data_IF_772293670625
#
_entry.id   IF_772293670625
#
_cell.length_a   1.000
_cell.length_b   1.000
_cell.length_c   1.000
_cell.angle_alpha   90.00
_cell.angle_beta   90.00
_cell.angle_gamma   90.00
#
_symmetry.space_group_name_H-M   'P 1'
#
loop_
_entity.id
_entity.type
_entity.pdbx_description
1 polymer ?
#
# COMPACT_ATOMS: atom_id res chain seq x y z
N UNK A 1 40.62 -15.68 -9.05
CA UNK A 1 41.06 -15.36 -10.70
C UNK A 1 39.14 -15.49 -10.83
N UNK A 2 38.77 -14.61 -11.97
CA UNK A 2 37.49 -14.01 -12.06
C UNK A 2 37.24 -16.00 -12.88
N UNK A 3 35.68 -16.51 -12.15
CA UNK A 3 34.80 -17.45 -12.73
C UNK A 3 34.28 -17.22 -13.92
N UNK A 4 34.49 -18.13 -15.11
CA UNK A 4 34.27 -17.80 -16.62
C UNK A 4 32.69 -18.64 -16.30
N UNK A 5 32.18 -17.80 -17.74
CA UNK A 5 30.57 -18.54 -17.85
C UNK A 5 30.37 -20.03 -17.75
N UNK A 6 31.59 -21.01 -18.49
CA UNK A 6 31.41 -22.15 -18.10
C UNK A 6 32.16 -22.66 -16.99
N UNK A 7 32.37 -22.67 -16.06
CA UNK A 7 32.54 -22.40 -15.08
C UNK A 7 31.71 -22.61 -13.90
N UNK A 8 30.74 -21.34 -14.04
CA UNK A 8 29.74 -20.88 -13.84
C UNK A 8 28.47 -21.92 -13.55
N UNK A 9 28.41 -22.24 -14.87
CA UNK A 9 27.47 -23.68 -15.13
C UNK A 9 27.68 -24.94 -15.00
N UNK A 10 29.06 -24.80 -14.67
CA UNK A 10 29.80 -26.35 -14.51
C UNK A 10 30.13 -27.31 -16.22
N UNK A 11 30.18 -26.92 -16.56
CA UNK A 11 30.27 -27.40 -18.19
C UNK A 11 31.65 -26.87 -18.72
N UNK A 12 32.16 -27.65 -19.86
CA UNK A 12 33.38 -27.34 -20.57
C UNK A 12 33.13 -26.34 -21.31
N UNK A 13 34.44 -25.53 -22.19
CA UNK A 13 34.45 -24.16 -22.73
C UNK A 13 33.91 -24.57 -23.99
N UNK A 14 33.97 -26.11 -24.51
CA UNK A 14 33.28 -26.72 -25.73
C UNK A 14 32.07 -27.22 -25.83
N UNK A 15 31.28 -26.43 -24.58
CA UNK A 15 30.11 -27.62 -24.94
C UNK A 15 29.09 -26.87 -25.85
N UNK A 16 28.55 -27.67 -26.54
CA UNK A 16 27.23 -27.50 -27.31
C UNK A 16 26.13 -26.31 -27.00
N UNK A 17 25.34 -25.77 -27.84
CA UNK A 17 24.09 -25.12 -27.38
C UNK A 17 23.31 -25.56 -26.52
N UNK A 18 23.15 -27.03 -26.48
CA UNK A 18 22.32 -28.50 -25.96
C UNK A 18 22.75 -28.21 -24.69
N UNK A 19 24.17 -28.66 -24.36
CA UNK A 19 24.83 -28.76 -22.96
C UNK A 19 24.59 -27.55 -22.24
N UNK A 20 24.80 -26.30 -22.67
CA UNK A 20 24.78 -25.08 -21.96
C UNK A 20 22.94 -25.18 -21.31
N UNK A 21 22.42 -25.44 -21.90
CA UNK A 21 20.88 -25.25 -22.29
C UNK A 21 20.19 -26.46 -21.04
N UNK A 22 20.71 -27.52 -21.22
CA UNK A 22 20.41 -28.49 -20.27
C UNK A 22 21.01 -28.07 -18.82
N UNK A 23 22.39 -27.56 -18.56
CA UNK A 23 23.26 -27.36 -17.54
C UNK A 23 22.45 -26.18 -17.04
N UNK A 24 22.01 -25.44 -17.50
CA UNK A 24 20.93 -24.05 -17.11
C UNK A 24 19.91 -24.79 -16.55
N UNK A 25 19.07 -25.59 -16.88
CA UNK A 25 17.69 -26.09 -16.46
C UNK A 25 17.99 -26.46 -15.65
N UNK A 26 19.22 -27.72 -15.21
CA UNK A 26 19.46 -28.48 -14.08
C UNK A 26 19.63 -27.93 -13.02
N UNK A 27 20.68 -26.76 -13.61
CA UNK A 27 21.15 -25.32 -11.70
C UNK A 27 19.76 -24.49 -11.63
N UNK A 28 18.64 -24.35 -12.74
CA UNK A 28 17.88 -23.20 -12.75
C UNK A 28 16.97 -24.19 -11.52
N UNK A 29 16.98 -25.45 -11.90
CA UNK A 29 15.66 -26.36 -10.94
C UNK A 29 16.23 -26.60 -9.41
N UNK A 30 17.52 -26.57 -8.98
CA UNK A 30 18.14 -26.60 -7.93
C UNK A 30 18.40 -25.42 -7.13
N UNK A 31 18.93 -24.29 -7.86
CA UNK A 31 18.73 -23.39 -7.15
C UNK A 31 17.03 -22.10 -6.96
N UNK A 32 16.20 -22.89 -7.37
CA UNK A 32 14.93 -22.05 -7.68
C UNK A 32 14.57 -21.51 -6.28
N UNK A 33 13.92 -20.30 -6.31
CA UNK A 33 13.45 -19.75 -4.82
C UNK A 33 12.62 -20.80 -4.15
N UNK A 34 11.77 -21.37 -4.98
CA UNK A 34 10.37 -21.98 -4.80
C UNK A 34 10.69 -23.91 -3.94
N UNK A 35 12.25 -23.90 -3.82
CA UNK A 35 12.73 -25.17 -3.77
C UNK A 35 14.02 -24.51 -2.70
N UNK A 36 13.90 -23.53 -1.74
CA UNK A 36 14.78 -23.07 -0.97
C UNK A 36 16.26 -22.59 -1.17
N UNK A 37 16.81 -22.29 -3.14
CA UNK A 37 17.88 -21.95 -2.91
C UNK A 37 18.17 -20.37 -3.00
N UNK A 38 19.25 -20.04 -2.66
CA UNK A 38 19.84 -18.74 -2.89
C UNK A 38 20.01 -17.98 -4.09
N UNK A 39 19.03 -17.24 -4.07
CA UNK A 39 18.98 -15.92 -4.79
C UNK A 39 19.76 -15.21 -5.96
N UNK A 40 21.21 -15.28 -4.81
CA UNK A 40 22.18 -14.71 -5.25
C UNK A 40 23.04 -15.51 -6.67
N UNK A 41 23.00 -16.82 -6.54
CA UNK A 41 23.44 -17.99 -7.08
C UNK A 41 22.74 -18.12 -8.46
N UNK A 42 21.16 -17.94 -8.44
CA UNK A 42 20.59 -18.30 -9.38
C UNK A 42 20.90 -16.91 -10.39
N UNK A 43 20.37 -15.68 -9.77
CA UNK A 43 20.74 -14.35 -10.55
C UNK A 43 22.36 -15.08 -11.47
N UNK A 44 22.99 -15.40 -10.55
CA UNK A 44 25.09 -15.31 -11.15
C UNK A 44 24.63 -16.67 -12.47
N UNK A 45 23.74 -17.77 -12.15
CA UNK A 45 23.30 -19.07 -13.09
C UNK A 45 22.49 -18.22 -14.46
N UNK A 46 21.68 -17.57 -14.05
CA UNK A 46 21.46 -16.84 -15.65
C UNK A 46 22.38 -16.08 -16.20
N UNK A 47 22.47 -15.30 -15.29
CA UNK A 47 23.65 -14.34 -16.24
C UNK A 47 24.76 -14.92 -17.42
N UNK A 48 25.35 -15.89 -16.69
CA UNK A 48 26.09 -16.81 -17.13
C UNK A 48 25.76 -17.49 -18.70
N UNK A 49 24.31 -18.32 -18.59
CA UNK A 49 23.17 -18.61 -19.44
C UNK A 49 23.07 -17.80 -20.76
N UNK A 50 22.58 -16.70 -20.39
CA UNK A 50 22.50 -15.39 -21.09
C UNK A 50 23.69 -15.09 -21.81
N UNK A 51 24.72 -14.77 -21.11
CA UNK A 51 26.47 -14.16 -21.64
C UNK A 51 26.51 -15.63 -22.96
N UNK A 52 26.70 -16.84 -22.43
CA UNK A 52 26.65 -17.55 -23.54
C UNK A 52 26.20 -17.92 -24.72
N UNK A 53 24.81 -17.75 -24.72
CA UNK A 53 24.18 -17.83 -25.50
C UNK A 53 24.63 -16.49 -26.98
N UNK A 54 25.31 -15.54 -26.64
CA UNK A 54 25.72 -14.36 -27.25
C UNK A 54 26.99 -14.22 -27.53
N UNK A 55 27.97 -15.64 -26.90
CA UNK A 55 28.94 -16.30 -26.74
C UNK A 55 30.20 -15.73 -26.17
N UNK A 56 29.62 -14.79 -25.07
CA UNK A 56 30.99 -14.11 -23.84
C UNK A 56 30.88 -15.47 -22.81
N UNK A 57 33.03 -15.30 -23.09
CA UNK A 57 32.90 -16.68 -22.26
C UNK A 57 33.17 -16.08 -20.43
N UNK A 58 33.22 -14.65 -20.76
CA UNK A 58 33.38 -14.58 -18.94
C UNK A 58 31.89 -13.35 -18.44
N UNK A 59 32.23 -13.42 -17.28
CA UNK A 59 30.47 -12.27 -16.72
C UNK A 59 30.81 -10.94 -16.91
N UNK A 60 30.12 -10.24 -17.29
CA UNK A 60 30.43 -8.28 -17.47
C UNK A 60 31.22 -8.18 -16.13
N UNK A 61 32.42 -7.36 -16.51
CA UNK A 61 33.15 -6.52 -15.72
C UNK A 61 32.53 -5.71 -15.33
N UNK A 62 32.61 -4.77 -13.55
CA UNK A 62 32.23 -4.15 -13.48
C UNK A 62 31.71 -2.65 -14.21
N UNK A 63 33.42 -2.39 -15.32
CA UNK A 63 33.42 -1.20 -16.07
C UNK A 63 32.15 -1.87 -17.27
N UNK A 64 31.99 -2.74 -17.71
CA UNK A 64 31.18 -3.20 -18.68
C UNK A 64 29.91 -2.95 -17.95
N UNK A 65 29.59 -3.32 -17.12
CA UNK A 65 28.10 -3.29 -16.43
C UNK A 65 27.72 -1.57 -15.86
N UNK A 66 28.72 -0.77 -15.83
CA UNK A 66 28.84 0.28 -15.65
C UNK A 66 28.42 1.03 -17.25
N UNK A 67 29.01 0.46 -18.57
CA UNK A 67 29.17 1.01 -19.98
C UNK A 67 27.82 0.13 -20.80
N UNK A 68 27.20 -1.02 -19.93
CA UNK A 68 25.88 -1.53 -20.47
C UNK A 68 24.75 -1.04 -19.60
N UNK A 69 24.91 -0.27 -18.63
CA UNK A 69 24.03 0.27 -17.33
C UNK A 69 24.07 2.26 -18.41
N UNK A 70 25.27 2.51 -18.94
CA UNK A 70 24.96 3.33 -19.52
C UNK A 70 24.50 3.05 -20.94
N UNK A 71 24.15 2.28 -21.30
CA UNK A 71 23.60 2.00 -23.24
C UNK A 71 22.05 2.23 -22.77
N UNK A 72 21.32 2.15 -21.95
CA UNK A 72 19.70 2.86 -21.37
C UNK A 72 19.57 4.24 -21.25
N UNK A 73 20.98 5.17 -21.33
CA UNK A 73 20.41 6.06 -21.27
C UNK A 73 20.84 7.68 -22.34
N UNK A 74 20.27 6.94 -23.58
CA UNK A 74 19.90 8.18 -24.52
C UNK A 74 18.26 8.39 -24.61
N UNK A 75 17.85 7.90 -24.01
CA UNK A 75 16.35 9.17 -24.17
C UNK A 75 16.91 9.80 -22.88
N UNK A 76 16.19 11.04 -23.38
CA UNK A 76 16.12 11.98 -22.78
C UNK A 76 14.75 11.86 -21.99
N UNK A 77 14.63 12.87 -20.63
CA UNK A 77 13.70 12.79 -19.68
C UNK A 77 12.22 13.32 -20.87
N UNK A 78 12.47 14.00 -22.11
CA UNK A 78 11.56 13.91 -22.42
C UNK A 78 10.82 13.14 -23.47
N UNK A 79 11.92 12.25 -23.77
CA UNK A 79 11.29 11.02 -25.01
C UNK A 79 11.21 10.40 -23.98
N UNK A 80 11.14 10.07 -22.93
CA UNK A 80 10.63 8.92 -21.40
C UNK A 80 9.39 9.26 -21.24
N UNK A 81 9.23 10.92 -21.00
CA UNK A 81 7.74 11.58 -20.94
C UNK A 81 6.51 11.62 -21.93
N UNK A 82 7.23 11.34 -23.52
CA UNK A 82 6.38 11.33 -24.60
C UNK A 82 6.11 9.94 -24.80
N UNK A 83 7.07 8.65 -24.30
CA UNK A 83 6.44 7.37 -24.27
C UNK A 83 5.93 7.01 -23.28
N UNK A 84 5.68 7.73 -22.38
CA UNK A 84 4.55 7.11 -21.13
C UNK A 84 3.24 8.36 -21.15
N UNK A 85 3.41 9.30 -22.29
CA UNK A 85 2.16 9.78 -22.46
C UNK A 85 1.32 9.16 -23.21
N UNK A 86 1.76 8.62 -24.59
CA UNK A 86 1.16 7.83 -25.45
C UNK A 86 1.12 6.34 -24.83
N UNK A 87 1.48 6.32 -24.06
CA UNK A 87 1.24 4.87 -22.98
C UNK A 87 -0.22 5.30 -22.39
N UNK A 88 -0.13 6.41 -21.38
CA UNK A 88 -1.15 6.46 -20.51
C UNK A 88 -2.46 6.48 -21.60
N UNK A 89 -2.24 7.52 -22.63
CA UNK A 89 -3.71 7.78 -23.70
C UNK A 89 -4.28 6.83 -24.39
N UNK A 90 -3.22 5.66 -24.62
CA UNK A 90 -3.67 4.28 -25.26
C UNK A 90 -4.42 3.53 -24.57
N UNK A 91 -4.11 3.02 -23.25
CA UNK A 91 -4.56 2.61 -21.92
C UNK A 91 -6.10 3.29 -21.53
N UNK A 92 -6.29 5.00 -21.80
CA UNK A 92 -7.23 5.36 -20.98
C UNK A 92 -8.33 5.54 -21.74
N UNK A 93 -7.96 5.44 -23.06
CA UNK A 93 -8.93 5.59 -24.24
C UNK A 93 -9.40 3.40 -23.90
N UNK A 94 -8.85 2.92 -23.96
CA UNK A 94 -8.67 0.93 -24.10
C UNK A 94 -9.63 1.22 -22.59
N UNK A 95 -9.03 1.60 -21.12
CA UNK A 95 -10.44 1.77 -20.10
C UNK A 95 -11.74 2.35 -20.13
N UNK A 96 -11.93 3.49 -21.49
CA UNK A 96 -12.91 4.06 -21.35
C UNK A 96 -14.04 3.24 -22.22
N UNK A 97 -13.43 2.59 -23.51
CA UNK A 97 -14.34 1.73 -23.83
C UNK A 97 -14.53 0.25 -22.94
N UNK A 98 -13.48 -0.40 -21.93
CA UNK A 98 -14.08 -1.07 -20.93
C UNK A 98 -15.40 -0.64 -20.26
N UNK A 99 -15.34 0.82 -20.07
CA UNK A 99 -16.04 1.39 -19.17
C UNK A 99 -17.73 0.99 -19.86
N UNK A 100 -17.83 1.97 -21.18
CA UNK A 100 -18.99 1.98 -22.11
C UNK A 100 -19.76 0.48 -22.11
N UNK A 101 -18.63 -0.73 -22.27
CA UNK A 101 -19.18 -1.79 -22.86
C UNK A 101 -19.63 -2.24 -21.11
N UNK A 102 -19.33 -2.28 -19.90
CA UNK A 102 -19.78 -2.52 -19.08
C UNK A 102 -20.76 -2.16 -18.19
N UNK A 103 -20.91 -0.79 -18.24
CA UNK A 103 -22.38 0.14 -18.41
C UNK A 103 -23.42 -0.15 -19.29
N UNK A 104 -23.10 -0.24 -20.49
CA UNK A 104 -24.30 -0.93 -21.78
C UNK A 104 -24.59 -2.22 -21.21
N UNK A 105 -24.17 -3.17 -20.97
CA UNK A 105 -24.09 -4.65 -20.27
C UNK A 105 -25.01 -4.35 -19.31
N UNK A 106 -24.66 -3.16 -18.08
CA UNK A 106 -25.46 -3.40 -17.04
C UNK A 106 -26.81 -2.70 -16.99
N UNK A 107 -26.79 -1.73 -17.82
CA UNK A 107 -28.22 -1.01 -18.24
C UNK A 107 -29.44 -1.28 -18.90
N UNK A 108 -28.61 -3.17 -19.85
CA UNK A 108 -29.33 -3.81 -20.86
C UNK A 108 -29.75 -5.34 -19.73
N UNK A 109 -29.18 -5.34 -18.38
CA UNK A 109 -29.59 -6.68 -17.76
C UNK A 109 -28.78 -7.97 -18.59
N UNK A 110 -27.52 -7.60 -19.90
CA UNK A 110 -26.77 -8.78 -20.57
C UNK A 110 -25.58 -8.96 -19.28
N UNK A 111 -25.36 -10.32 -19.71
CA UNK A 111 -24.16 -10.78 -19.56
C UNK A 111 -22.99 -11.11 -20.12
N UNK A 112 -22.23 -10.86 -20.51
CA UNK A 112 -20.69 -10.96 -21.20
C UNK A 112 -19.69 -11.07 -20.74
N UNK A 113 -18.52 -11.63 -21.02
CA UNK A 113 -17.02 -11.33 -20.94
C UNK A 113 -16.34 -11.16 -22.26
N UNK A 114 -15.35 -9.77 -21.85
CA UNK A 114 -14.78 -9.40 -22.81
C UNK A 114 -13.19 -9.29 -22.81
N UNK A 115 -12.21 -9.41 -23.07
CA UNK A 115 -10.84 -8.72 -23.09
C UNK A 115 -10.96 -7.64 -23.55
N UNK A 116 -10.09 -6.89 -22.81
CA UNK A 116 -9.46 -5.38 -23.32
C UNK A 116 -8.00 -5.27 -22.87
N UNK A 117 -7.45 -4.37 -23.90
CA UNK A 117 -5.99 -4.22 -23.90
C UNK A 117 -5.20 -5.19 -24.92
N UNK A 118 -4.19 -5.75 -24.75
CA UNK A 118 -3.35 -5.44 -25.56
C UNK A 118 -1.69 -6.93 -24.58
N UNK A 119 -1.73 -7.70 -25.60
CA UNK A 119 -0.27 -8.35 -25.23
C UNK A 119 0.90 -7.54 -25.03
N UNK A 120 1.39 -6.50 -24.84
CA UNK A 120 1.74 -5.34 -25.14
C UNK A 120 2.13 -4.39 -24.16
N UNK A 121 0.74 -3.81 -23.44
CA UNK A 121 0.13 -3.28 -22.92
C UNK A 121 -0.27 -3.70 -21.65
N UNK A 122 -0.34 -4.96 -21.67
CA UNK A 122 -1.66 -5.40 -20.53
C UNK A 122 -2.87 -5.33 -21.40
N UNK A 123 -3.27 -7.02 -20.31
CA UNK A 123 -4.93 -7.29 -20.86
C UNK A 123 -5.72 -7.85 -19.54
N UNK A 124 -6.79 -6.87 -19.56
CA UNK A 124 -7.93 -7.14 -18.79
C UNK A 124 -8.82 -7.84 -19.15
N UNK A 125 -9.91 -8.94 -18.70
CA UNK A 125 -10.84 -9.40 -18.91
C UNK A 125 -11.74 -8.43 -17.50
N UNK A 126 -12.79 -7.95 -18.37
CA UNK A 126 -14.37 -7.83 -17.67
C UNK A 126 -15.19 -9.05 -17.91
N UNK A 127 -16.09 -9.17 -17.14
CA UNK A 127 -16.93 -10.09 -17.30
C UNK A 127 -18.26 -9.53 -16.09
N UNK A 128 -19.46 -8.99 -16.99
CA UNK A 128 -20.75 -8.84 -15.97
C UNK A 128 -21.24 -10.16 -15.71
N UNK A 129 -21.53 -10.23 -14.74
CA UNK A 129 -22.34 -11.58 -14.20
C UNK A 129 -23.52 -11.42 -14.26
N UNK A 130 -24.50 -12.73 -14.04
CA UNK A 130 -26.20 -12.07 -13.67
C UNK A 130 -26.61 -11.43 -13.24
N UNK A 131 -26.20 -11.24 -12.04
CA UNK A 131 -26.66 -10.79 -10.65
C UNK A 131 -26.11 -9.03 -10.60
N UNK A 132 -25.14 -8.70 -11.78
CA UNK A 132 -24.99 -7.18 -11.80
C UNK A 132 -23.85 -6.88 -11.42
N UNK A 133 -22.85 -7.55 -10.85
CA UNK A 133 -21.63 -8.18 -10.21
C UNK A 133 -20.60 -7.95 -11.71
N UNK A 134 -19.69 -6.87 -11.47
CA UNK A 134 -18.90 -7.00 -12.64
C UNK A 134 -17.27 -7.53 -12.11
N UNK A 135 -16.90 -8.52 -12.58
CA UNK A 135 -15.58 -9.21 -12.20
C UNK A 135 -14.41 -8.43 -13.16
N UNK A 136 -13.41 -8.01 -12.47
CA UNK A 136 -12.64 -7.56 -13.33
C UNK A 136 -10.96 -8.68 -12.38
N UNK A 137 -10.50 -9.01 -14.01
CA UNK A 137 -9.31 -9.69 -14.00
C UNK A 137 -7.60 -9.52 -14.93
N UNK A 138 -7.14 -9.24 -13.97
CA UNK A 138 -5.62 -8.47 -14.64
C UNK A 138 -5.65 -7.09 -13.74
N UNK A 139 -3.84 -6.83 -13.85
CA UNK A 139 -3.95 -5.37 -14.08
C UNK A 139 -4.62 -4.14 -14.39
N UNK A 140 -5.06 -3.29 -13.44
CA UNK A 140 -5.75 -2.10 -13.79
C UNK A 140 -5.06 -0.73 -13.70
N UNK A 141 -4.85 -0.07 -14.52
CA UNK A 141 -3.72 0.80 -14.68
C UNK A 141 -4.36 2.41 -15.86
N UNK A 142 -4.09 3.57 -16.10
CA UNK A 142 -4.37 4.59 -16.24
C UNK A 142 -5.64 4.67 -16.95
N UNK A 143 -6.57 5.06 -16.26
CA UNK A 143 -8.14 5.60 -16.89
C UNK A 143 -8.95 5.58 -15.81
N UNK A 144 -10.27 5.40 -15.88
CA UNK A 144 -11.64 5.72 -15.37
C UNK A 144 -12.41 4.84 -15.66
N UNK A 145 -13.05 4.30 -14.29
CA UNK A 145 -14.31 2.86 -14.54
C UNK A 145 -15.02 3.59 -13.69
N UNK A 146 -16.55 3.60 -13.99
CA UNK A 146 -17.54 3.90 -13.28
C UNK A 146 -18.71 2.95 -13.45
N UNK A 147 -19.34 2.56 -12.44
CA UNK A 147 -19.86 1.25 -12.18
C UNK A 147 -21.10 1.31 -11.45
N UNK A 148 -22.59 0.99 -12.14
CA UNK A 148 -23.21 1.21 -10.69
C UNK A 148 -23.48 -0.82 -10.62
N UNK A 149 -23.41 -0.85 -9.59
CA UNK A 149 -23.01 -2.29 -8.67
C UNK A 149 -21.65 -2.57 -8.42
N UNK A 150 -21.77 -4.04 -7.51
CA UNK A 150 -20.52 -4.25 -6.84
C UNK A 150 -19.78 -4.45 -8.15
N UNK A 151 -18.51 -4.34 -7.50
CA UNK A 151 -17.19 -4.84 -8.00
C UNK A 151 -15.96 -5.98 -7.66
N UNK A 152 -15.52 -7.08 -8.37
CA UNK A 152 -15.05 -8.25 -7.81
C UNK A 152 -13.65 -8.10 -8.52
N UNK A 153 -12.30 -8.05 -8.17
CA UNK A 153 -10.79 -7.40 -9.04
C UNK A 153 -10.01 -8.65 -8.35
N UNK A 154 -9.72 -9.28 -9.42
CA UNK A 154 -8.04 -9.79 -9.10
C UNK A 154 -7.17 -9.27 -10.09
N UNK A 155 -6.47 -8.76 -9.66
CA UNK A 155 -4.93 -7.83 -9.93
C UNK A 155 -4.74 -6.69 -9.73
N UNK A 156 -3.68 -6.09 -9.71
CA UNK A 156 -3.47 -5.18 -8.85
C UNK A 156 -3.82 -3.61 -9.69
N UNK A 157 -3.91 -2.86 -9.18
CA UNK A 157 -4.40 -1.49 -9.34
C UNK A 157 -3.42 -0.49 -8.86
N UNK A 158 -3.15 0.15 -10.60
CA UNK A 158 -2.00 1.24 -10.26
C UNK A 158 -2.02 2.40 -11.11
N UNK A 159 -1.68 3.85 -10.17
CA UNK A 159 -1.72 4.70 -11.39
C UNK A 159 -0.52 4.99 -11.93
N UNK A 160 -0.26 5.64 -12.76
CA UNK A 160 0.49 6.30 -13.45
C UNK A 160 1.26 7.38 -12.28
N UNK A 161 2.49 7.10 -12.32
CA UNK A 161 3.22 8.48 -11.21
C UNK A 161 3.41 9.22 -12.27
N UNK A 162 3.71 9.36 -13.41
CA UNK A 162 4.14 10.01 -14.39
C UNK A 162 2.97 11.72 -15.24
N UNK A 163 1.65 11.58 -14.87
CA UNK A 163 1.05 11.79 -15.06
C UNK A 163 -0.54 11.91 -14.20
N UNK A 164 -0.90 13.40 -14.25
CA UNK A 164 -2.21 13.24 -13.18
C UNK A 164 -3.58 13.01 -14.45
N UNK A 165 -3.31 13.36 -15.84
CA UNK A 165 -4.48 13.09 -16.88
C UNK A 165 -4.84 11.69 -17.03
N UNK A 166 -4.04 10.90 -16.90
CA UNK A 166 -4.73 9.40 -16.53
C UNK A 166 -4.33 8.45 -15.47
N UNK A 167 -4.30 9.58 -14.25
CA UNK A 167 -5.03 8.69 -12.68
C UNK A 167 -5.75 7.73 -13.28
N UNK A 168 -5.34 6.30 -12.26
CA UNK A 168 -6.29 5.55 -12.57
C UNK A 168 -7.32 5.73 -11.26
N UNK A 169 -8.29 5.55 -11.67
CA UNK A 169 -9.76 6.05 -10.36
C UNK A 169 -10.83 4.94 -10.88
N UNK A 170 -11.66 4.19 -10.02
CA UNK A 170 -12.30 3.38 -9.83
C UNK A 170 -13.61 3.80 -8.84
N UNK A 171 -14.79 4.08 -9.78
CA UNK A 171 -15.69 4.85 -8.82
C UNK A 171 -17.24 4.07 -9.31
N UNK A 172 -17.68 3.54 -7.89
CA UNK A 172 -18.77 2.76 -7.54
C UNK A 172 -20.24 3.84 -7.47
N UNK A 173 -20.93 3.89 -8.00
CA UNK A 173 -22.18 4.33 -7.25
C UNK A 173 -23.06 3.36 -6.55
N UNK A 174 -22.91 2.46 -6.76
CA UNK A 174 -23.71 1.24 -5.44
C UNK A 174 -22.62 0.02 -5.41
N UNK A 175 -23.12 -0.28 -4.19
CA UNK A 175 -22.29 -2.35 -4.55
C UNK A 175 -21.01 -1.81 -3.65
N UNK A 176 -20.83 -3.66 -3.49
CA UNK A 176 -19.14 -3.29 -3.09
C UNK A 176 -18.04 -3.32 -3.94
N UNK A 177 -16.96 -2.65 -3.28
CA UNK A 177 -15.99 -2.93 -4.05
C UNK A 177 -15.05 -4.01 -3.28
N UNK A 178 -14.59 -5.44 -3.65
CA UNK A 178 -13.73 -6.37 -3.16
C UNK A 178 -12.78 -6.97 -3.82
N UNK A 179 -11.37 -7.23 -3.43
CA UNK A 179 -10.75 -7.88 -4.10
C UNK A 179 -11.11 -9.62 -3.60
N UNK A 180 -10.42 -10.79 -4.55
CA UNK A 180 -10.52 -11.46 -4.24
C UNK A 180 -9.56 -12.18 -3.48
N UNK A 181 -10.09 -13.27 -2.40
CA UNK A 181 -9.27 -13.04 -0.93
C UNK A 181 -7.45 -12.55 -0.60
N UNK A 182 -8.28 -11.18 -0.09
CA UNK A 182 -7.05 -10.18 -0.28
C UNK A 182 -6.06 -10.07 0.96
N UNK A 183 -6.21 -11.04 1.86
CA UNK A 183 -4.99 -11.65 2.66
C UNK A 183 -4.21 -12.59 2.12
N UNK A 184 -4.33 -13.37 0.93
CA UNK A 184 -3.75 -14.28 0.81
C UNK A 184 -3.16 -14.52 -0.84
N UNK A 185 -3.91 -13.16 -1.64
CA UNK A 185 -3.57 -12.28 -2.68
C UNK A 185 -2.18 -11.59 -2.46
N UNK A 186 -1.14 -11.65 -3.30
CA UNK A 186 -0.41 -10.15 -3.10
C UNK A 186 -0.46 -8.87 -4.15
N UNK A 187 -2.40 -8.81 -4.22
CA UNK A 187 -1.99 -7.65 -4.87
C UNK A 187 -2.67 -6.43 -4.17
N UNK A 188 -1.97 -5.10 -4.57
CA UNK A 188 -2.11 -3.92 -4.76
C UNK A 188 -2.96 -3.05 -5.21
N UNK A 189 -2.66 -1.90 -4.41
CA UNK A 189 -3.55 -0.64 -4.74
C UNK A 189 -1.88 0.70 -4.23
N UNK A 190 -1.79 1.35 -5.79
CA UNK A 190 -0.77 2.29 -5.48
C UNK A 190 -0.61 3.08 -6.33
N UNK A 191 0.61 3.72 -6.29
CA UNK A 191 0.95 5.28 -7.04
C UNK A 191 -0.04 6.51 -7.00
N UNK A 192 -0.79 6.37 -6.39
CA UNK A 192 -2.20 7.52 -6.18
C UNK A 192 -3.09 7.19 -7.03
N UNK A 193 -3.36 5.65 -6.64
CA UNK A 193 -4.49 5.47 -7.47
C UNK A 193 -6.01 6.03 -6.34
N UNK A 194 -6.89 6.24 -7.21
CA UNK A 194 -8.40 6.82 -6.15
C UNK A 194 -9.69 5.79 -6.13
N UNK A 195 -9.68 4.74 -5.48
CA UNK A 195 -11.58 3.85 -5.37
C UNK A 195 -12.02 4.83 -4.41
N UNK A 196 -13.59 4.88 -4.76
CA UNK A 196 -14.68 6.07 -4.18
C UNK A 196 -15.84 4.82 -4.44
N UNK A 197 -16.48 4.39 -3.19
CA UNK A 197 -17.33 3.93 -3.36
C UNK A 197 -18.56 4.60 -2.74
N UNK A 198 -19.88 4.79 -3.52
CA UNK A 198 -20.67 6.19 -2.43
C UNK A 198 -21.64 5.58 -1.87
N UNK A 199 -22.00 3.79 -2.17
CA UNK A 199 -23.19 3.31 -1.51
C UNK A 199 -22.79 1.60 -1.30
N UNK A 200 -21.51 1.60 -0.45
CA UNK A 200 -21.59 -0.05 -0.78
C UNK A 200 -19.78 0.34 0.07
N UNK A 201 -19.41 -1.17 0.34
CA UNK A 201 -18.67 -1.43 1.20
C UNK A 201 -16.96 -1.65 0.48
N UNK A 202 -16.24 -1.75 0.95
CA UNK A 202 -14.54 -1.60 0.68
C UNK A 202 -14.14 -2.55 1.05
N UNK A 203 -13.55 -4.26 0.89
CA UNK A 203 -12.88 -4.87 1.38
C UNK A 203 -11.59 -4.95 0.23
N UNK A 204 -10.59 -4.76 0.77
CA UNK A 204 -9.10 -4.77 -0.01
C UNK A 204 -7.78 -5.70 1.04
N UNK A 205 -6.70 -5.42 -0.19
CA UNK A 205 -5.69 -6.02 0.99
C UNK A 205 -4.51 -5.10 1.07
N UNK A 206 -3.51 -4.71 0.56
CA UNK A 206 -2.56 -3.84 0.46
C UNK A 206 -2.85 -2.71 -0.22
N UNK A 207 -2.47 -1.35 0.42
CA UNK A 207 -2.58 -0.02 0.38
C UNK A 207 -1.24 0.87 0.17
N UNK A 208 -0.58 1.14 -0.63
CA UNK A 208 0.53 2.16 -1.06
C UNK A 208 0.27 3.32 -1.65
N UNK A 209 1.24 4.41 -0.39
CA UNK A 209 1.66 5.83 -1.46
C UNK A 209 2.54 5.81 -1.90
N UNK A 210 3.40 6.84 -2.61
CA UNK A 210 4.82 7.02 -2.70
C UNK A 210 4.77 8.46 -2.31
N UNK A 211 6.13 9.05 -1.89
CA UNK A 211 6.96 10.06 -2.24
C UNK A 211 7.97 9.77 -2.91
N UNK A 212 8.25 10.72 -4.01
CA UNK A 212 9.34 11.31 -4.49
C UNK A 212 10.19 12.33 -3.93
N UNK A 213 11.58 12.65 -4.30
CA UNK A 213 12.41 13.55 -3.38
C UNK A 213 12.76 14.45 -5.66
N UNK A 214 12.23 15.43 -5.51
CA UNK A 214 12.48 16.42 -6.72
C UNK A 214 13.33 16.89 -6.67
N UNK A 215 14.68 17.59 -7.40
CA UNK A 215 15.10 18.36 -7.40
C UNK A 215 14.36 19.91 -7.19
N UNK A 216 15.02 20.73 -7.24
CA UNK A 216 14.47 22.16 -7.33
C UNK A 216 14.37 22.89 -8.56
N UNK A 217 13.33 23.03 -9.34
CA UNK A 217 12.97 23.33 -10.70
C UNK A 217 14.03 24.70 -11.35
N UNK A 218 14.73 25.32 -10.19
CA UNK A 218 15.68 26.33 -10.30
C UNK A 218 17.00 25.73 -10.40
N UNK A 219 17.41 24.40 -10.58
CA UNK A 219 17.98 23.64 -10.54
C UNK A 219 19.27 24.31 -9.14
N UNK A 220 18.93 24.64 -7.98
CA UNK A 220 19.48 24.95 -6.57
C UNK A 220 19.82 23.26 -5.61
N UNK A 221 21.28 23.41 -5.80
CA UNK A 221 21.60 22.32 -5.18
C UNK A 221 21.69 22.58 -3.58
N UNK A 222 21.01 20.98 -3.13
CA UNK A 222 20.72 21.05 -2.40
C UNK A 222 19.78 21.43 -1.43
N UNK A 223 18.62 21.84 -2.21
CA UNK A 223 17.11 22.46 -2.10
C UNK A 223 16.19 20.72 -2.99
N UNK A 224 15.35 20.42 -2.08
CA UNK A 224 14.41 19.31 -3.36
C UNK A 224 12.78 19.93 -2.73
N UNK A 225 12.33 19.36 -3.42
CA UNK A 225 10.61 19.07 -3.30
C UNK A 225 10.06 18.07 -2.79
N UNK A 226 9.33 17.66 -2.01
CA UNK A 226 8.96 16.40 -2.12
C UNK A 226 7.49 16.26 -2.75
N UNK A 227 7.12 15.30 -4.02
CA UNK A 227 6.02 15.15 -4.59
C UNK A 227 5.26 13.47 -3.50
N UNK A 228 4.31 13.98 -3.53
CA UNK A 228 3.25 13.00 -2.80
C UNK A 228 2.53 12.45 -4.14
N UNK A 229 2.60 10.83 -4.12
CA UNK A 229 1.58 10.84 -5.09
C UNK A 229 0.55 9.44 -3.82
N UNK A 230 -0.35 10.52 -3.44
CA UNK A 230 -1.18 9.96 -2.13
C UNK A 230 -2.65 8.84 -3.12
N UNK A 231 -2.37 7.62 -2.27
CA UNK A 231 -3.42 6.92 -3.18
C UNK A 231 -4.79 7.07 -2.10
N UNK A 232 -5.75 7.04 -2.53
CA UNK A 232 -6.83 7.58 -1.81
C UNK A 232 -7.78 6.19 -1.84
N UNK A 233 -8.78 5.59 -0.81
CA UNK A 233 -9.72 4.96 -0.35
C UNK A 233 -11.09 6.05 -0.07
N UNK A 234 -12.04 5.47 -0.42
CA UNK A 234 -13.49 6.36 0.01
C UNK A 234 -14.71 5.21 -0.22
N UNK A 235 -15.02 5.39 1.44
CA UNK A 235 -16.45 4.81 0.85
C UNK A 235 -17.06 5.94 2.58
N UNK A 236 -17.87 7.12 2.03
CA UNK A 236 -18.06 8.06 3.05
C UNK A 236 -18.90 7.60 4.37
N UNK A 237 -20.46 6.32 3.78
CA UNK A 237 -21.24 6.01 4.35
C UNK A 237 -20.89 4.60 4.43
N UNK A 238 -20.11 3.85 4.24
CA UNK A 238 -19.97 2.48 4.03
C UNK A 238 -18.80 1.96 5.35
N UNK A 239 -18.10 0.99 4.84
CA UNK A 239 -16.74 0.21 5.91
C UNK A 239 -15.93 -0.16 4.53
N UNK A 240 -14.84 0.03 5.45
CA UNK A 240 -13.44 -0.40 4.51
C UNK A 240 -12.78 -1.60 5.48
N UNK A 241 -12.37 -1.91 4.65
CA UNK A 241 -11.88 -3.34 5.58
C UNK A 241 -10.43 -3.31 4.86
N UNK A 242 -9.00 -2.90 4.98
CA UNK A 242 -7.63 -3.60 4.29
C UNK A 242 -6.57 -4.36 5.28
N UNK A 243 -5.42 -4.64 4.88
CA UNK A 243 -4.97 -5.16 5.56
C UNK A 243 -3.85 -4.28 6.03
N UNK A 244 -2.94 -3.65 4.82
CA UNK A 244 -1.28 -3.19 5.43
C UNK A 244 -1.78 -1.78 4.32
N UNK A 245 -1.92 -0.54 5.39
CA UNK A 245 -2.31 0.84 4.45
C UNK A 245 -0.24 1.46 4.60
N UNK A 246 0.28 1.97 3.96
CA UNK A 246 2.17 2.17 4.29
C UNK A 246 2.34 3.66 2.79
N UNK A 247 3.02 4.04 3.34
CA UNK A 247 2.96 5.37 3.13
C UNK A 247 2.43 6.46 2.68
N UNK A 248 2.02 7.19 2.03
CA UNK A 248 0.85 8.14 1.77
C UNK A 248 -0.33 7.78 1.33
N UNK A 249 -1.42 7.14 2.20
CA UNK A 249 -2.08 7.01 1.85
C UNK A 249 -3.28 8.06 2.63
N UNK A 250 -4.48 7.55 2.20
CA UNK A 250 -5.86 8.55 2.79
C UNK A 250 -6.71 7.26 2.47
N UNK A 251 -7.46 7.11 3.92
CA UNK A 251 -8.77 6.57 3.75
C UNK A 251 -9.77 7.20 4.48
N UNK A 252 -10.98 6.88 3.93
CA UNK A 252 -12.34 7.65 4.25
C UNK A 252 -13.28 6.92 4.10
N UNK A 253 -13.98 7.03 5.94
CA UNK A 253 -15.62 6.05 5.55
C UNK A 253 -15.75 5.94 6.78
N UNK A 254 -17.16 5.67 7.34
CA UNK A 254 -18.06 5.44 8.40
C UNK A 254 -17.20 4.66 9.83
N UNK A 255 -16.87 3.54 8.67
CA UNK A 255 -16.30 2.34 9.62
C UNK A 255 -14.64 1.95 8.75
N UNK A 256 -13.53 1.70 9.49
CA UNK A 256 -12.38 1.43 8.81
C UNK A 256 -11.82 0.24 9.84
N UNK A 257 -11.45 -1.08 9.24
CA UNK A 257 -10.81 -1.94 10.11
C UNK A 257 -9.27 -2.10 9.28
N UNK A 258 -8.48 -2.27 9.88
CA UNK A 258 -7.08 -2.34 9.28
C UNK A 258 -6.46 -3.21 10.30
N UNK A 259 -5.15 -3.80 9.12
CA UNK A 259 -4.28 -4.55 10.48
C UNK A 259 -3.30 -3.51 10.57
N UNK A 260 -2.64 -2.85 9.57
CA UNK A 260 -1.63 -2.28 10.24
C UNK A 260 -1.79 -0.41 9.11
N UNK A 261 -0.70 0.23 9.59
CA UNK A 261 -0.41 1.76 9.02
C UNK A 261 0.50 1.92 9.12
N UNK A 262 1.38 2.67 8.01
CA UNK A 262 2.61 2.67 8.42
C UNK A 262 2.94 4.15 7.72
N UNK A 263 3.58 4.73 8.19
CA UNK A 263 4.32 6.09 6.90
C UNK A 263 3.27 6.98 6.60
N UNK A 264 2.77 8.27 7.10
CA UNK A 264 2.21 9.11 6.70
C UNK A 264 0.83 8.62 6.24
N UNK A 265 0.15 7.84 6.63
CA UNK A 265 -1.57 7.65 6.31
C UNK A 265 -2.41 8.46 7.41
N UNK A 266 -3.16 8.49 6.43
CA UNK A 266 -4.50 9.32 7.15
C UNK A 266 -5.51 8.70 6.98
N UNK A 267 -6.41 8.72 7.97
CA UNK A 267 -7.65 7.69 8.47
C UNK A 267 -8.49 8.60 8.63
N UNK A 268 -10.06 8.70 8.44
CA UNK A 268 -10.91 9.79 8.68
C UNK A 268 -12.40 8.81 8.75
N UNK A 269 -12.55 8.26 9.95
CA UNK A 269 -13.73 7.42 9.99
C UNK A 269 -14.45 7.79 11.48
N UNK A 270 -15.56 7.20 11.79
CA UNK A 270 -16.43 7.48 13.09
C UNK A 270 -15.95 6.15 14.08
N UNK A 271 -15.83 5.33 13.26
CA UNK A 271 -15.41 3.61 13.95
C UNK A 271 -13.52 3.75 13.00
N UNK A 272 -13.03 3.39 14.18
CA UNK A 272 -11.75 2.79 13.68
C UNK A 272 -10.86 1.66 14.45
N UNK A 273 -10.97 0.34 13.87
CA UNK A 273 -11.34 -0.94 14.60
C UNK A 273 -9.38 -1.20 13.87
N UNK A 274 -8.52 -1.20 15.01
CA UNK A 274 -7.12 -1.65 14.22
C UNK A 274 -6.78 -3.08 14.90
N UNK A 275 -6.79 -4.04 14.33
CA UNK A 275 -6.12 -5.37 14.36
C UNK A 275 -4.49 -6.02 14.42
N UNK A 276 -3.71 -5.44 14.16
CA UNK A 276 -2.65 -5.40 13.76
C UNK A 276 -1.68 -4.08 14.92
N UNK A 277 -0.51 -4.50 14.83
CA UNK A 277 0.66 -4.12 15.82
C UNK A 277 1.17 -2.81 15.46
N UNK A 278 1.48 -2.74 14.20
CA UNK A 278 2.09 -0.97 13.45
C UNK A 278 0.98 0.07 13.58
N UNK A 279 1.05 1.02 14.39
CA UNK A 279 0.58 2.18 13.83
C UNK A 279 1.60 3.45 13.72
N UNK A 280 2.60 4.02 12.68
CA UNK A 280 3.68 4.37 12.91
C UNK A 280 3.62 5.86 11.82
N UNK A 281 5.03 7.01 12.31
CA UNK A 281 5.57 7.38 11.28
C UNK A 281 4.11 8.53 10.89
N UNK A 282 4.43 9.89 10.84
CA UNK A 282 3.24 10.75 10.48
C UNK A 282 1.81 10.60 10.61
N UNK A 283 1.63 9.28 10.91
CA UNK A 283 0.10 9.40 10.64
C UNK A 283 -0.91 9.18 11.55
N UNK A 284 -1.79 9.83 11.13
CA UNK A 284 -3.29 10.26 11.56
C UNK A 284 -4.42 9.75 11.51
N UNK A 285 -5.09 9.78 12.80
CA UNK A 285 -6.57 9.35 13.10
C UNK A 285 -7.61 10.85 13.03
N UNK A 286 -7.97 10.96 11.95
CA UNK A 286 -9.49 12.12 12.11
C UNK A 286 -10.48 11.19 12.72
N UNK A 287 -10.86 11.25 13.92
CA UNK A 287 -11.94 10.80 14.72
C UNK A 287 -13.21 11.55 14.13
N UNK A 288 -14.14 11.44 13.76
CA UNK A 288 -15.82 12.01 13.47
C UNK A 288 -16.11 12.12 15.04
N UNK A 289 -16.94 13.18 14.90
CA UNK A 289 -17.65 13.28 16.55
C UNK A 289 -18.92 12.05 16.60
N UNK A 290 -18.63 11.51 17.99
CA UNK A 290 -19.04 10.28 18.58
C UNK A 290 -18.89 9.45 18.46
N UNK A 291 -17.40 9.42 17.30
CA UNK A 291 -16.79 8.43 17.33
C UNK A 291 -15.70 7.38 17.93
N UNK A 292 -15.15 6.26 18.03
CA UNK A 292 -14.70 5.15 18.81
C UNK A 292 -13.50 4.75 17.96
N UNK A 293 -12.77 4.49 18.80
CA UNK A 293 -10.92 3.47 18.20
C UNK A 293 -10.94 2.58 18.95
N UNK A 294 -10.69 1.64 18.79
CA UNK A 294 -9.88 0.69 19.06
C UNK A 294 -8.81 -0.39 18.84
N UNK A 295 -7.68 -0.53 19.67
CA UNK A 295 -6.50 -1.54 19.41
C UNK A 295 -6.89 -3.02 19.71
N UNK A 296 -6.67 -3.58 18.97
CA UNK A 296 -6.67 -5.49 19.69
C UNK A 296 -5.49 -5.55 19.74
N UNK A 297 -3.91 -5.25 19.24
CA UNK A 297 -2.52 -5.92 19.76
C UNK A 297 -2.60 -6.28 21.24
N UNK A 298 -2.58 -7.23 21.80
CA UNK A 298 -2.12 -8.17 22.73
C UNK A 298 -0.75 -8.29 23.46
N UNK A 299 0.17 -8.29 22.76
CA UNK A 299 1.21 -8.92 23.08
C UNK A 299 2.41 -7.30 22.79
N UNK A 300 2.34 -6.58 22.02
CA UNK A 300 3.62 -5.69 22.09
C UNK A 300 2.85 -3.96 21.53
N UNK A 301 2.26 -3.37 22.48
CA UNK A 301 2.19 -1.86 21.92
C UNK A 301 3.59 -1.32 21.35
N UNK A 302 4.45 -1.77 21.48
CA UNK A 302 6.13 -1.13 20.51
C UNK A 302 5.90 -0.12 19.16
N UNK A 303 5.19 -1.57 18.35
CA UNK A 303 4.62 -0.55 17.05
C UNK A 303 3.65 0.39 16.74
N UNK A 304 3.07 0.74 17.51
CA UNK A 304 1.95 1.67 18.09
C UNK A 304 3.02 2.92 18.14
N UNK A 305 3.66 3.81 17.36
CA UNK A 305 4.34 5.02 17.64
C UNK A 305 3.80 5.95 18.60
N UNK A 306 4.68 6.60 19.19
CA UNK A 306 4.12 7.65 19.82
C UNK A 306 3.71 9.01 19.51
N UNK A 307 4.36 9.40 17.72
CA UNK A 307 4.58 10.71 17.19
C UNK A 307 3.05 10.69 16.45
N UNK A 308 2.40 9.40 16.23
CA UNK A 308 1.17 9.22 16.02
C UNK A 308 0.10 10.00 16.71
N UNK A 309 -0.83 10.54 15.65
CA UNK A 309 -1.66 11.34 15.92
C UNK A 309 -3.31 11.25 15.97
N UNK A 310 -4.14 11.38 16.73
CA UNK A 310 -5.38 11.45 17.02
C UNK A 310 -5.85 12.41 16.98
N UNK A 311 -6.61 13.09 15.52
CA UNK A 311 -7.20 14.51 15.61
C UNK A 311 -8.67 14.09 15.52
N UNK A 312 -9.54 14.91 16.82
CA UNK A 312 -10.54 14.77 16.80
C UNK A 312 -11.41 15.92 15.74
N UNK A 313 -12.77 15.56 15.24
CA UNK A 313 -13.53 16.50 14.19
C UNK A 313 -13.29 18.08 15.05
N UNK A 314 -13.32 18.04 16.12
CA UNK A 314 -13.29 19.54 16.71
C UNK A 314 -11.86 20.53 16.50
N UNK A 315 -11.35 19.18 15.99
CA UNK A 315 -9.40 20.01 15.95
C UNK A 315 -8.71 19.75 17.33
N UNK A 316 -9.02 19.18 18.21
CA UNK A 316 -8.01 19.19 18.75
C UNK A 316 -6.92 17.67 18.56
N UNK A 317 -5.89 17.89 18.82
CA UNK A 317 -4.98 17.12 18.46
C UNK A 317 -4.28 15.94 20.27
N UNK A 318 -4.47 14.42 19.74
CA UNK A 318 -3.66 13.86 20.75
C UNK A 318 -2.63 13.21 20.15
N UNK A 319 -1.84 12.76 21.28
CA UNK A 319 -0.49 11.90 20.69
C UNK A 319 -0.65 10.36 21.24
N UNK A 320 -0.24 9.36 20.53
CA UNK A 320 -0.55 8.31 20.36
C UNK A 320 -0.05 7.99 22.04
N UNK A 321 1.17 8.44 22.39
CA UNK A 321 2.12 8.51 23.48
C UNK A 321 1.21 8.67 24.39
N UNK A 322 0.44 9.82 24.54
CA UNK A 322 -0.15 9.85 25.64
C UNK A 322 -1.58 9.10 25.91
N UNK A 323 -2.21 8.32 24.81
CA UNK A 323 -3.15 7.24 25.67
C UNK A 323 -2.65 6.26 25.73
N UNK A 324 -1.11 5.55 25.22
CA UNK A 324 -0.29 4.40 25.75
C UNK A 324 -0.05 4.75 26.99
N UNK A 325 -0.18 5.65 27.59
CA UNK A 325 0.65 5.82 29.07
C UNK A 325 -0.58 5.86 29.85
N UNK A 326 -1.54 6.74 29.64
CA UNK A 326 -2.85 6.62 30.55
C UNK A 326 -3.65 5.14 31.20
N UNK A 327 -3.69 4.75 32.14
CA UNK A 327 -4.27 4.18 32.85
C UNK A 327 -6.27 4.21 32.54
N UNK A 328 -6.98 3.14 32.70
CA UNK A 328 -8.02 3.36 32.55
C UNK A 328 -8.50 3.54 33.52
N UNK A 329 -8.55 3.44 34.83
CA UNK A 329 -8.32 3.34 36.55
C UNK A 329 -8.55 5.16 36.45
N UNK A 330 -7.60 6.12 35.79
CA UNK A 330 -7.35 7.10 35.92
C UNK A 330 -8.61 8.10 34.82
N UNK A 331 -9.20 7.46 34.40
CA UNK A 331 -10.58 8.28 33.77
C UNK A 331 -11.72 8.64 34.72
N UNK A 332 -12.16 9.51 34.01
CA UNK A 332 -13.49 10.10 35.50
C UNK A 332 -14.32 8.60 35.36
N UNK A 333 -15.14 8.78 36.07
CA UNK A 333 -15.95 7.67 36.61
C UNK A 333 -17.45 7.67 35.27
N UNK A 334 -17.81 9.19 35.12
CA UNK A 334 -18.82 9.83 34.27
C UNK A 334 -18.33 8.66 32.93
N UNK A 335 -16.76 8.78 32.21
CA UNK A 335 -16.52 7.80 31.34
C UNK A 335 -16.39 6.31 31.20
N UNK A 336 -16.16 6.05 32.68
CA UNK A 336 -15.44 5.00 32.86
C UNK A 336 -16.56 4.38 34.40
N UNK A 337 -17.75 3.82 34.25
CA UNK A 337 -18.25 4.03 35.62
C UNK A 337 -18.01 1.96 36.64
N UNK A 338 -17.55 1.51 35.08
CA UNK A 338 -16.89 0.12 35.83
C UNK A 338 -15.52 -0.26 35.51
N UNK A 339 -14.87 0.14 36.46
CA UNK A 339 -13.13 0.66 36.09
C UNK A 339 -12.72 -0.96 36.61
N UNK A 340 -13.38 -1.09 37.52
CA UNK A 340 -13.04 -2.82 38.97
C UNK A 340 -13.06 -4.07 37.93
N UNK A 341 -13.73 -3.66 36.48
CA UNK A 341 -13.03 -4.77 35.73
C UNK A 341 -11.85 -5.10 35.15
N UNK A 342 -10.96 -3.94 35.02
CA UNK A 342 -9.66 -3.65 34.37
C UNK A 342 -9.04 -3.92 35.54
N UNK A 343 -7.67 -4.63 34.91
CA UNK A 343 -6.59 -4.37 35.75
C UNK A 343 -5.63 -3.51 35.90
N UNK A 344 -5.32 -3.20 37.40
CA UNK A 344 -4.48 -1.78 37.74
C UNK A 344 -3.48 -1.26 36.63
N UNK A 345 -3.24 -2.06 35.90
CA UNK A 345 -2.35 -1.71 34.52
C UNK A 345 -2.31 -1.80 33.32
N UNK A 346 -4.00 -1.93 33.11
CA UNK A 346 -4.92 -1.59 31.59
C UNK A 346 -4.94 -0.20 31.52
N UNK A 347 -4.38 0.09 29.88
CA UNK A 347 -4.09 1.61 29.44
C UNK A 347 -5.06 1.47 28.59
N UNK A 348 -5.23 2.74 28.40
CA UNK A 348 -6.49 2.87 26.98
C UNK A 348 -6.43 2.32 25.44
N UNK A 349 -5.24 1.90 25.13
CA UNK A 349 -4.60 1.11 23.96
C UNK A 349 -3.93 -0.44 24.32
N UNK A 350 -4.80 -1.17 23.44
CA UNK A 350 -4.39 -2.49 23.60
C UNK A 350 -5.81 -2.84 23.93
N UNK A 351 -5.62 -4.95 23.88
CA UNK A 351 -6.65 -5.45 24.61
C UNK A 351 -8.37 -5.46 24.18
N UNK A 352 -8.46 -4.01 22.89
CA UNK A 352 -9.66 -4.09 22.28
C UNK A 352 -10.24 -3.12 23.38
N UNK A 353 -10.02 -2.39 23.86
CA UNK A 353 -10.79 -1.23 24.90
C UNK A 353 -11.20 -0.18 23.93
N UNK A 354 -12.65 0.49 24.31
CA UNK A 354 -13.17 1.25 23.46
C UNK A 354 -12.71 2.40 24.08
N UNK A 355 -12.41 3.28 23.45
CA UNK A 355 -11.65 4.58 23.66
C UNK A 355 -12.68 5.70 22.68
N UNK A 356 -13.74 6.49 23.47
CA UNK A 356 -14.67 7.53 22.75
C UNK A 356 -14.13 8.50 22.58
N UNK A 357 -14.75 9.34 21.46
CA UNK A 357 -14.33 10.36 21.59
C UNK A 357 -14.59 11.51 22.70
N UNK A 358 -15.77 11.45 23.24
CA UNK A 358 -16.02 12.01 24.60
C UNK A 358 -15.06 11.90 25.58
N UNK A 359 -14.13 10.38 25.71
CA UNK A 359 -13.12 10.53 26.47
C UNK A 359 -11.92 11.28 26.11
N UNK A 360 -11.30 11.32 24.57
CA UNK A 360 -10.57 11.25 24.46
C UNK A 360 -10.69 13.49 24.48
N UNK A 361 -11.83 13.84 24.16
CA UNK A 361 -11.92 15.16 24.38
C UNK A 361 -11.88 16.33 25.96
N UNK A 362 -12.09 15.62 26.48
CA UNK A 362 -12.12 15.01 27.78
C UNK A 362 -10.76 14.27 28.36
N UNK A 363 -9.83 14.22 28.00
CA UNK A 363 -8.76 13.99 28.76
C UNK A 363 -7.87 15.50 28.38
N UNK A 364 -7.54 15.33 30.29
CA UNK A 364 -6.81 16.62 30.39
C UNK A 364 -5.44 16.33 30.49
N UNK A 365 -4.65 17.71 29.64
CA UNK A 365 -2.95 17.58 29.50
C UNK A 365 -3.12 17.01 31.42
N UNK A 366 -2.14 16.17 31.81
CA UNK A 366 -1.55 15.76 33.05
C UNK A 366 -1.05 17.42 33.51
N UNK A 367 -1.95 17.58 34.57
CA UNK A 367 -1.43 18.65 35.53
C UNK A 367 -0.10 18.42 35.85
N UNK A 368 0.92 19.14 35.45
CA UNK A 368 2.07 18.89 36.15
C UNK A 368 2.10 18.87 37.50
N UNK A 369 3.06 17.70 37.89
CA UNK A 369 3.39 17.41 39.28
C UNK A 369 3.30 18.17 40.45
N UNK A 370 2.70 18.18 40.86
CA UNK A 370 2.24 18.78 42.37
C UNK A 370 3.91 19.06 42.77
N UNK A 371 4.60 19.88 42.32
CA UNK A 371 6.17 20.16 43.67
C UNK A 371 6.11 19.76 44.87
N UNK A 372 6.05 18.43 45.51
CA UNK A 372 5.96 17.84 47.13
C UNK A 372 7.42 18.75 47.35
N UNK A 373 7.27 19.83 47.82
CA UNK A 373 8.26 21.16 48.37
C UNK A 373 8.95 20.09 49.67
N UNK A 374 10.19 19.76 49.54
CA UNK A 374 11.08 19.27 49.87
C UNK A 374 11.69 20.60 50.75
N UNK A 375 10.96 20.69 52.33
CA UNK A 375 11.97 21.82 52.83
C UNK A 375 12.64 20.96 53.76
N UNK A 376 13.93 21.21 52.76
CA UNK A 376 15.17 21.17 53.96
C UNK A 376 15.01 21.79 55.24
N UNK A 377 15.24 20.77 55.82
CA UNK A 377 15.82 20.62 57.71
C UNK A 377 17.16 20.91 58.00
N UNK A 378 17.53 22.12 57.57
CA UNK A 378 18.94 22.45 57.86
C UNK A 378 19.26 23.59 58.79
N UNK A 379 18.75 23.80 60.20
CA UNK A 379 18.95 25.08 60.90
C UNK A 379 20.18 25.21 61.10
N UNK A 380 20.81 26.45 61.06
CA UNK A 380 22.26 26.98 61.82
C UNK A 380 21.95 27.09 63.26
#
# INVERSE_FOLDING_TARGET
>A
MVENNFDILGIVEDSTEKEIRDAFRRLALQYHSDRGGENEQFIKIKQAYEDLKIGKKYPETDIEKRNNSRVYSDETEADVKRKNQILGQQLSKEMKTAENWAATLNKSNLTATRLFGSKTLGEIELERKANGSLSIKGNFMAGSITYDGPITMQGSITSPSWTKEFQTKIHLTSGDFKFINPLENKYKIENGAEIVVDSGNIVIGNVYGRKFRVEDPDGKVGVFQIQEHRTHISSPNGKIIAENLIDTVSVDADSIIILNAEDDVRISAREVLFYGGKFTYDSIIELKQGGTIRFFEKFSIQGLSGDGIIKLENGKKIRLFDLKTKKIRDLDDKFMPNKENFTKDATLVGNGFTITYDMLDNLSKNISKQKSGWKSKFGF
#
